data_IF_862881720572
#
_entry.id   IF_862881720572
#
_cell.length_a   1.000
_cell.length_b   1.000
_cell.length_c   1.000
_cell.angle_alpha   90.00
_cell.angle_beta   90.00
_cell.angle_gamma   90.00
#
_symmetry.space_group_name_H-M   'P 1'
#
loop_
_entity.id
_entity.type
_entity.pdbx_description
1 polymer ?
#
# COMPACT_ATOMS: atom_id res chain seq x y z
N UNK A 1 -1.24 5.01 30.32
CA UNK A 1 0.83 5.03 29.19
C UNK A 1 1.31 3.35 30.11
N UNK A 2 0.70 2.68 29.95
CA UNK A 2 1.75 1.21 30.02
C UNK A 2 2.59 1.25 29.15
N UNK A 3 3.82 1.68 29.94
CA UNK A 3 5.42 1.45 29.63
C UNK A 3 5.74 -0.01 28.97
N UNK A 4 6.76 0.55 27.72
CA UNK A 4 7.24 -0.88 27.10
C UNK A 4 8.46 -1.00 27.93
N UNK A 5 8.41 -1.77 29.32
CA UNK A 5 9.36 -2.03 30.29
C UNK A 5 10.08 -2.96 29.46
N UNK A 6 11.44 -2.72 29.42
CA UNK A 6 12.26 -3.54 29.25
C UNK A 6 12.50 -4.77 28.47
N UNK A 7 11.58 -4.34 26.86
CA UNK A 7 12.00 -5.82 25.80
C UNK A 7 13.13 -4.71 25.20
N UNK A 8 14.22 -6.01 25.15
CA UNK A 8 15.55 -5.84 24.67
C UNK A 8 15.03 -5.91 22.67
N UNK A 9 14.97 -5.12 22.27
CA UNK A 9 14.37 -5.15 20.75
C UNK A 9 15.49 -5.71 20.19
N UNK A 10 17.22 -5.47 20.11
CA UNK A 10 17.83 -6.72 19.70
C UNK A 10 18.36 -7.36 20.47
N UNK A 11 19.11 -8.66 19.81
CA UNK A 11 18.97 -9.82 20.61
C UNK A 11 21.23 -9.56 20.48
N UNK A 12 21.66 -9.93 21.47
CA UNK A 12 22.98 -9.81 22.30
C UNK A 12 24.12 -10.13 20.63
N UNK A 13 23.59 -11.14 19.69
CA UNK A 13 24.61 -11.01 18.56
C UNK A 13 24.41 -9.53 17.57
N UNK A 14 23.69 -8.29 18.06
CA UNK A 14 23.27 -6.92 17.55
C UNK A 14 22.16 -7.59 16.13
N UNK A 15 21.67 -8.33 15.84
CA UNK A 15 20.03 -8.61 14.77
C UNK A 15 19.18 -8.17 15.43
N UNK A 16 17.89 -8.49 14.48
CA UNK A 16 16.99 -8.10 15.09
C UNK A 16 16.14 -9.03 15.99
N UNK A 17 14.86 -9.11 16.38
CA UNK A 17 14.40 -10.34 16.92
C UNK A 17 14.17 -11.74 16.34
N UNK A 18 13.50 -11.05 14.85
CA UNK A 18 13.38 -12.09 13.53
C UNK A 18 14.50 -12.79 12.71
N UNK A 19 15.90 -12.36 13.74
CA UNK A 19 17.30 -13.28 13.71
C UNK A 19 17.76 -12.10 11.77
N UNK A 20 17.18 -11.56 11.49
CA UNK A 20 17.61 -10.81 10.46
C UNK A 20 19.17 -9.38 10.80
N UNK A 21 19.89 -9.01 9.73
CA UNK A 21 20.54 -7.68 10.17
C UNK A 21 19.92 -6.60 10.07
N UNK A 22 20.62 -5.79 11.01
CA UNK A 22 20.13 -4.55 11.32
C UNK A 22 19.46 -3.78 9.59
N UNK A 23 20.45 -3.57 8.09
CA UNK A 23 20.24 -3.25 7.00
C UNK A 23 19.44 -4.11 6.43
N UNK A 24 18.82 -5.55 6.64
CA UNK A 24 18.40 -6.53 6.00
C UNK A 24 16.73 -6.03 5.82
N UNK A 25 16.39 -6.00 4.90
CA UNK A 25 15.13 -5.89 4.58
C UNK A 25 14.07 -7.08 4.31
N UNK A 26 12.95 -7.12 4.50
CA UNK A 26 11.94 -8.38 4.42
C UNK A 26 12.14 -9.15 3.01
N UNK A 27 12.15 -10.59 2.52
CA UNK A 27 12.29 -10.76 1.57
C UNK A 27 10.66 -10.19 0.98
N UNK A 28 10.69 -9.71 -0.24
CA UNK A 28 9.38 -9.27 -0.91
C UNK A 28 9.44 -9.59 -2.19
N UNK A 29 8.16 -10.56 -2.79
CA UNK A 29 7.76 -11.00 -3.57
C UNK A 29 6.97 -10.06 -4.53
N UNK A 30 6.42 -10.03 -5.32
CA UNK A 30 5.72 -8.92 -6.18
C UNK A 30 5.28 -10.13 -7.49
N UNK A 31 3.75 -9.85 -7.78
CA UNK A 31 2.95 -10.47 -8.73
C UNK A 31 2.10 -9.55 -9.22
N UNK A 32 2.33 -9.48 -10.89
CA UNK A 32 1.10 -8.96 -11.63
C UNK A 32 0.23 -9.88 -12.20
N UNK A 33 -0.81 -9.06 -12.40
CA UNK A 33 -1.98 -10.17 -13.44
C UNK A 33 -3.01 -10.90 -12.68
N UNK A 34 -3.11 -11.23 -11.37
CA UNK A 34 -3.32 -11.63 -9.95
C UNK A 34 -5.00 -11.89 -10.00
N UNK A 35 -5.59 -10.98 -10.75
CA UNK A 35 -6.96 -10.63 -10.49
C UNK A 35 -7.66 -10.44 -11.93
N UNK A 36 -7.86 -11.17 -12.61
CA UNK A 36 -8.52 -11.41 -13.42
C UNK A 36 -9.56 -10.50 -14.18
N UNK A 37 -10.21 -10.40 -13.42
CA UNK A 37 -11.90 -9.16 -12.77
C UNK A 37 -10.80 -7.78 -13.09
N UNK A 38 -10.09 -7.05 -12.69
CA UNK A 38 -9.31 -6.18 -12.96
C UNK A 38 -9.21 -5.40 -13.48
N UNK A 39 -8.72 -4.53 -14.29
CA UNK A 39 -7.85 -3.69 -15.73
C UNK A 39 -6.39 -4.31 -15.28
N UNK A 40 -6.18 -3.97 -14.03
CA UNK A 40 -4.71 -4.45 -13.69
C UNK A 40 -4.78 -4.37 -12.38
N UNK A 41 -4.10 -5.36 -11.88
CA UNK A 41 -3.73 -6.15 -10.03
C UNK A 41 -2.16 -6.42 -10.16
N UNK A 42 -2.18 -6.47 -8.66
CA UNK A 42 -0.97 -6.47 -8.17
C UNK A 42 -0.97 -7.35 -7.05
N UNK A 43 0.02 -8.59 -6.45
CA UNK A 43 -0.14 -8.91 -5.21
C UNK A 43 1.31 -8.55 -4.26
N UNK A 44 1.55 -8.01 -3.67
CA UNK A 44 3.00 -7.88 -2.68
C UNK A 44 3.10 -8.54 -1.16
N UNK A 45 3.55 -9.93 -1.29
CA UNK A 45 4.37 -10.16 -0.22
C UNK A 45 5.59 -9.46 0.34
N UNK A 46 5.28 -9.14 1.53
CA UNK A 46 6.78 -8.35 2.21
C UNK A 46 6.59 -8.89 3.70
N UNK A 47 7.93 -10.37 3.41
CA UNK A 47 7.74 -10.49 4.92
C UNK A 47 6.35 -11.40 4.83
N UNK A 48 5.51 -11.16 6.25
CA UNK A 48 4.67 -12.47 6.62
C UNK A 48 3.14 -10.86 5.66
N UNK A 49 3.50 -10.11 5.66
CA UNK A 49 2.42 -9.28 4.96
C UNK A 49 2.18 -9.79 3.64
N UNK A 50 0.51 -9.61 2.86
CA UNK A 50 0.25 -9.97 2.09
C UNK A 50 -0.97 -8.67 1.67
N UNK A 51 -0.62 -7.86 0.77
CA UNK A 51 -1.43 -6.66 0.12
C UNK A 51 -2.06 -6.98 -1.58
N UNK A 52 -2.86 -7.08 -1.97
CA UNK A 52 -3.62 -7.11 -2.98
C UNK A 52 -4.04 -6.13 -3.54
N UNK A 53 -3.67 -5.32 -4.77
CA UNK A 53 -4.34 -4.11 -5.44
C UNK A 53 -4.82 -4.38 -6.45
N UNK A 54 -6.35 -3.65 -7.04
CA UNK A 54 -6.68 -4.06 -8.11
C UNK A 54 -7.18 -2.19 -9.18
N UNK A 55 -6.81 -2.32 -9.71
CA UNK A 55 -6.90 -1.03 -10.40
C UNK A 55 -8.22 -1.33 -11.36
N UNK A 56 -9.28 -0.40 -11.32
CA UNK A 56 -9.95 0.00 -12.97
C UNK A 56 -10.53 1.44 -13.21
N UNK A 57 -10.43 1.46 -14.66
CA UNK A 57 -10.54 2.49 -15.31
C UNK A 57 -9.41 2.53 -16.02
N UNK A 58 -8.88 4.01 -16.87
CA UNK A 58 -10.09 4.97 -16.63
C UNK A 58 -11.78 4.74 -16.68
N UNK A 59 -12.44 5.72 -16.06
CA UNK A 59 -13.79 5.38 -15.85
C UNK A 59 -14.51 6.96 -16.15
N UNK A 60 -15.72 6.70 -16.13
CA UNK A 60 -16.53 7.97 -16.15
C UNK A 60 -16.37 8.76 -14.72
N UNK A 61 -15.95 9.63 -14.09
CA UNK A 61 -15.69 10.01 -12.34
C UNK A 61 -17.39 10.42 -11.90
N UNK A 62 -18.03 9.27 -11.43
CA UNK A 62 -19.33 9.58 -10.38
C UNK A 62 -18.73 9.98 -8.83
N UNK A 63 -19.53 11.06 -8.37
CA UNK A 63 -20.52 11.84 -8.86
C UNK A 63 -19.97 12.68 -9.40
N UNK A 64 -20.48 13.71 -10.06
CA UNK A 64 -19.97 14.47 -11.17
C UNK A 64 -18.61 15.60 -9.90
N UNK A 65 -19.32 16.00 -9.32
CA UNK A 65 -18.60 16.91 -8.33
C UNK A 65 -17.16 16.33 -8.07
N UNK A 66 -16.93 15.61 -8.12
CA UNK A 66 -15.30 15.15 -8.05
C UNK A 66 -14.51 15.45 -9.61
N UNK A 67 -15.32 15.12 -10.53
CA UNK A 67 -15.13 15.59 -11.27
C UNK A 67 -13.93 16.80 -12.23
N UNK A 68 -12.83 16.81 -12.26
CA UNK A 68 -11.99 17.51 -12.87
C UNK A 68 -12.00 18.05 -14.55
N UNK A 69 -11.64 19.02 -14.89
CA UNK A 69 -12.07 19.40 -16.44
C UNK A 69 -10.59 18.98 -16.90
N UNK A 70 -9.35 19.20 -16.27
CA UNK A 70 -8.31 19.02 -16.41
C UNK A 70 -7.07 17.73 -16.44
N UNK A 71 -8.02 16.79 -15.54
CA UNK A 71 -6.86 15.35 -15.38
C UNK A 71 -8.11 14.43 -14.63
N UNK A 72 -7.61 13.20 -14.45
CA UNK A 72 -8.07 12.47 -13.99
C UNK A 72 -8.46 12.40 -12.44
N UNK A 73 -8.96 11.79 -12.11
CA UNK A 73 -9.20 11.55 -10.44
C UNK A 73 -8.39 10.24 -9.92
N UNK A 74 -7.74 9.85 -9.08
CA UNK A 74 -7.13 8.85 -8.49
C UNK A 74 -8.24 8.80 -7.06
N UNK A 75 -8.59 7.56 -7.26
CA UNK A 75 -9.81 7.57 -6.17
C UNK A 75 -8.69 5.95 -5.28
N UNK A 76 -8.41 6.45 -4.21
CA UNK A 76 -7.88 4.81 -3.74
C UNK A 76 -8.63 4.39 -2.19
N UNK A 77 -8.97 3.19 -2.28
CA UNK A 77 -9.46 2.84 -1.13
C UNK A 77 -8.60 1.72 -0.45
N UNK A 78 -8.25 1.54 0.74
CA UNK A 78 -7.66 1.35 1.45
C UNK A 78 -7.83 0.49 2.61
N UNK A 79 -7.70 -1.04 2.60
CA UNK A 79 -9.19 -2.03 3.31
C UNK A 79 -8.37 -2.93 4.27
N UNK A 80 -8.35 -3.67 5.52
CA UNK A 80 -7.82 -4.92 6.00
C UNK A 80 -8.60 -5.77 5.76
N UNK A 81 -8.47 -6.52 5.57
CA UNK A 81 -9.28 -7.91 6.03
C UNK A 81 -9.33 -8.45 7.41
N UNK A 82 -10.89 -8.79 7.98
CA UNK A 82 -11.43 -8.88 8.90
C UNK A 82 -9.96 -10.27 9.58
N UNK A 83 -9.32 -11.00 9.03
CA UNK A 83 -8.65 -11.83 9.22
C UNK A 83 -7.15 -11.47 9.27
N UNK A 84 -6.80 -10.30 8.85
CA UNK A 84 -5.12 -10.09 8.37
C UNK A 84 -4.57 -9.63 9.43
N UNK A 85 -5.08 -9.87 10.69
CA UNK A 85 -4.58 -9.89 12.09
C UNK A 85 -4.68 -10.91 13.03
N UNK A 86 -4.18 -10.86 14.01
CA UNK A 86 -4.34 -12.35 15.31
C UNK A 86 -5.59 -11.93 15.67
N UNK A 87 -5.78 -10.39 15.95
CA UNK A 87 -7.16 -10.32 16.69
C UNK A 87 -7.91 -9.54 15.39
N UNK A 88 -9.29 -9.98 15.57
CA UNK A 88 -9.91 -9.70 14.43
C UNK A 88 -10.15 -8.22 14.32
N UNK A 89 -10.17 -7.57 13.06
CA UNK A 89 -10.27 -5.99 12.74
C UNK A 89 -12.03 -6.23 12.76
N UNK A 90 -12.89 -5.33 12.68
CA UNK A 90 -13.60 -4.73 12.74
C UNK A 90 -14.05 -4.44 11.17
N UNK A 91 -14.98 -4.83 9.90
CA UNK A 91 -15.09 -4.78 8.61
C UNK A 91 -15.39 -3.35 8.70
N UNK A 92 -14.61 -2.40 7.19
CA UNK A 92 -15.28 -0.80 7.04
C UNK A 92 -13.83 0.45 7.31
N UNK A 93 -14.42 1.18 6.63
CA UNK A 93 -13.97 2.52 6.66
C UNK A 93 -13.11 3.18 8.16
N UNK A 94 -12.09 2.99 9.02
CA UNK A 94 -11.67 3.92 10.16
C UNK A 94 -11.38 4.47 9.38
N UNK A 95 -10.26 5.39 10.76
CA UNK A 95 -9.73 6.87 10.65
C UNK A 95 -8.09 6.47 9.63
N UNK A 96 -7.67 5.00 10.08
CA UNK A 96 -6.08 4.61 9.62
C UNK A 96 -6.72 4.30 8.11
N UNK A 97 -8.00 3.30 7.60
CA UNK A 97 -7.86 3.21 6.28
C UNK A 97 -7.92 4.57 5.43
N UNK A 98 -8.40 5.94 5.96
CA UNK A 98 -9.12 7.29 5.59
C UNK A 98 -7.68 7.65 4.92
N UNK A 99 -6.82 8.09 6.00
CA UNK A 99 -5.48 8.31 5.88
C UNK A 99 -4.53 7.67 5.37
N UNK A 100 -4.60 6.22 4.93
CA UNK A 100 -3.63 5.54 3.92
C UNK A 100 -4.47 5.93 2.41
N UNK A 101 -5.58 5.71 2.43
CA UNK A 101 -5.73 6.28 1.35
C UNK A 101 -5.65 7.31 0.87
N UNK A 102 -5.83 8.28 1.55
CA UNK A 102 -5.28 9.85 1.21
C UNK A 102 -4.02 10.04 0.73
N UNK A 103 -2.80 9.76 1.47
CA UNK A 103 -1.52 9.51 1.31
C UNK A 103 -0.91 8.54 0.11
N UNK A 104 -2.07 7.57 0.00
CA UNK A 104 -1.49 6.58 -1.38
C UNK A 104 -1.88 7.74 -2.74
N UNK A 105 -3.02 7.79 -2.35
CA UNK A 105 -3.41 8.75 -4.07
C UNK A 105 -2.68 9.72 -4.09
N UNK A 106 -2.88 10.48 -2.80
CA UNK A 106 -1.50 12.06 -3.32
C UNK A 106 0.16 11.31 -3.83
N UNK A 107 0.38 10.05 -3.47
CA UNK A 107 1.77 9.48 -4.01
C UNK A 107 1.35 9.28 -5.30
N UNK A 108 0.50 8.27 -5.59
CA UNK A 108 0.60 7.98 -6.78
C UNK A 108 -0.12 9.06 -8.10
N UNK A 109 -1.05 10.11 -7.57
CA UNK A 109 -1.13 11.39 -8.41
C UNK A 109 0.06 12.12 -8.83
N UNK A 110 1.70 11.70 -8.13
CA UNK A 110 2.87 12.36 -8.28
C UNK A 110 3.41 12.18 -9.59
N UNK A 111 3.38 10.54 -9.98
CA UNK A 111 3.92 10.27 -11.16
C UNK A 111 3.15 9.62 -11.82
N UNK A 112 1.64 9.14 -11.83
CA UNK A 112 0.35 9.28 -12.80
C UNK A 112 -0.09 10.15 -13.49
N UNK A 113 0.05 9.92 -14.96
CA UNK A 113 0.14 11.09 -16.23
C UNK A 113 -1.14 11.45 -16.02
N UNK A 114 -2.30 12.06 -15.17
CA UNK A 114 -3.39 12.39 -15.26
C UNK A 114 -4.14 13.18 -15.65
N UNK A 115 -3.38 14.38 -15.97
CA UNK A 115 -3.55 14.81 -17.54
C UNK A 115 -4.37 14.35 -18.58
N UNK A 116 -3.47 13.01 -19.01
CA UNK A 116 -4.36 12.21 -20.09
C UNK A 116 -5.43 11.99 -20.52
N UNK A 117 -6.30 11.88 -18.99
CA UNK A 117 -7.49 11.44 -18.55
C UNK A 117 -8.67 12.56 -18.13
N UNK A 118 -8.42 13.30 -18.77
CA UNK A 118 -9.40 14.63 -18.17
C UNK A 118 -10.67 14.42 -17.93
N UNK A 119 -11.44 14.15 -17.17
CA UNK A 119 -13.09 14.51 -16.39
C UNK A 119 -13.17 12.44 -16.27
N UNK A 120 -12.39 11.93 -15.90
CA UNK A 120 -12.33 10.20 -15.54
C UNK A 120 -11.46 10.27 -13.77
N UNK A 121 -12.03 8.75 -13.51
CA UNK A 121 -11.39 8.54 -12.82
C UNK A 121 -10.55 7.05 -12.70
N UNK A 122 -9.86 6.53 -11.92
CA UNK A 122 -8.91 5.70 -11.86
C UNK A 122 -8.95 5.10 -10.39
N UNK A 123 -9.79 3.78 -10.35
CA UNK A 123 -10.28 3.17 -8.76
C UNK A 123 -8.78 2.39 -8.93
N UNK A 124 -8.58 2.55 -7.64
CA UNK A 124 -7.54 1.66 -6.74
C UNK A 124 -8.01 0.97 -5.57
N UNK A 125 -8.10 -0.27 -5.65
CA UNK A 125 -8.76 -0.74 -4.35
C UNK A 125 -7.21 -1.58 -3.59
N UNK A 126 -7.18 -1.69 -2.75
CA UNK A 126 -6.18 -2.20 -2.08
C UNK A 126 -6.66 -2.80 -0.97
N UNK A 127 -6.28 -4.59 -0.59
CA UNK A 127 -7.25 -4.98 0.52
C UNK A 127 -5.17 -5.85 1.33
N UNK A 128 -5.86 -5.89 2.65
CA UNK A 128 -4.38 -6.25 3.32
C UNK A 128 -5.07 -7.57 3.81
N UNK A 129 -4.36 -8.83 3.48
CA UNK A 129 -5.10 -10.58 3.56
C UNK A 129 -4.02 -10.57 4.49
N UNK A 130 -2.70 -9.91 5.16
CA UNK A 130 -2.15 -10.49 5.96
C UNK A 130 -1.14 -9.46 6.57
N UNK A 131 -1.26 -8.80 8.08
CA UNK A 131 -0.75 -7.94 8.38
C UNK A 131 0.57 -8.36 9.53
N UNK A 132 2.10 -8.03 9.26
CA UNK A 132 2.77 -8.06 10.74
C UNK A 132 3.83 -6.53 10.71
N UNK A 133 2.92 -5.49 10.29
CA UNK A 133 3.82 -4.30 10.11
C UNK A 133 3.90 -3.61 8.77
N UNK A 134 4.10 -2.39 8.47
CA UNK A 134 4.74 -2.42 7.28
C UNK A 134 3.19 -2.26 5.79
N UNK A 135 2.45 -2.39 6.06
CA UNK A 135 1.15 -3.21 5.48
C UNK A 135 1.06 -1.42 4.44
N UNK A 136 1.29 -0.65 4.81
CA UNK A 136 0.92 0.84 4.37
C UNK A 136 1.83 0.89 3.18
N UNK A 137 3.33 0.36 2.86
CA UNK A 137 4.84 0.02 1.96
C UNK A 137 4.24 -0.92 1.02
N UNK A 138 3.54 -1.99 1.65
CA UNK A 138 3.23 -3.06 0.55
C UNK A 138 2.31 -2.63 -0.16
N UNK A 139 0.54 -1.98 0.18
CA UNK A 139 -0.09 -1.40 -0.25
C UNK A 139 0.26 -0.25 -1.38
N UNK A 140 0.93 0.58 -0.79
CA UNK A 140 1.62 1.33 -2.07
C UNK A 140 1.96 0.97 -3.49
N UNK A 141 3.04 -0.26 -3.18
CA UNK A 141 4.19 -0.90 -3.88
C UNK A 141 2.83 -1.50 -4.86
N UNK A 142 2.08 -2.62 -4.14
CA UNK A 142 0.90 -2.98 -4.81
C UNK A 142 0.35 -1.80 -5.61
N UNK A 143 -0.32 -0.92 -5.23
CA UNK A 143 -0.92 -0.37 -5.87
C UNK A 143 -0.46 0.47 -7.22
N UNK A 144 1.19 0.81 -7.02
CA UNK A 144 1.69 1.00 -8.07
C UNK A 144 2.25 -0.16 -9.30
N UNK A 145 2.38 -1.09 -8.90
CA UNK A 145 2.63 -2.01 -10.38
C UNK A 145 1.00 -2.81 -10.44
N UNK A 146 0.18 -2.36 -9.88
CA UNK A 146 -1.36 -2.75 -10.48
C UNK A 146 -1.55 -1.62 -11.33
N UNK A 147 -1.03 -0.39 -10.76
CA UNK A 147 -1.40 0.88 -12.58
C UNK A 147 -1.07 0.38 -13.13
N UNK A 148 1.15 0.30 -13.51
CA UNK A 148 1.38 -0.63 -14.38
C UNK A 148 0.96 -1.54 -14.94
N UNK A 149 0.52 -2.72 -14.27
CA UNK A 149 -0.37 -3.63 -15.36
C UNK A 149 -1.56 -3.69 -16.00
N UNK A 150 -2.62 -2.50 -15.15
CA UNK A 150 -3.52 -1.63 -15.81
C UNK A 150 -3.33 -0.93 -17.54
N UNK A 151 -1.51 -0.64 -17.65
CA UNK A 151 -1.00 -0.07 -18.36
C UNK A 151 -1.42 1.71 -18.05
N UNK A 152 -1.86 1.87 -17.35
CA UNK A 152 -1.69 3.45 -16.95
C UNK A 152 -0.41 4.43 -16.99
N UNK A 153 -0.43 5.07 -17.96
CA UNK A 153 0.98 5.87 -18.15
C UNK A 153 1.80 6.19 -16.64
N UNK A 154 2.81 6.14 -16.28
CA UNK A 154 3.28 6.94 -15.46
C UNK A 154 4.41 7.09 -15.68
N UNK A 155 5.34 8.34 -15.09
CA UNK A 155 6.31 8.64 -15.18
C UNK A 155 7.66 8.19 -14.83
N UNK A 156 7.53 7.13 -13.32
CA UNK A 156 7.98 6.09 -12.58
C UNK A 156 6.72 5.39 -11.56
N UNK A 157 7.40 4.55 -10.97
CA UNK A 157 6.95 3.59 -9.97
C UNK A 157 7.23 3.98 -8.92
N UNK A 158 6.28 4.07 -7.57
CA UNK A 158 6.44 4.68 -6.29
C UNK A 158 6.56 3.37 -5.58
N UNK A 159 7.54 3.11 -4.56
CA UNK A 159 7.75 1.71 -3.52
C UNK A 159 8.00 2.78 -2.25
N UNK A 160 6.77 1.82 -1.56
CA UNK A 160 6.98 2.12 -0.01
C UNK A 160 8.21 1.59 0.80
N UNK A 161 8.76 2.31 1.41
CA UNK A 161 10.06 1.54 2.77
C UNK A 161 9.34 1.81 3.93
N UNK A 162 9.81 1.40 4.79
CA UNK A 162 9.70 1.91 6.28
C UNK A 162 10.88 1.81 7.20
N UNK A 163 11.37 2.37 7.96
CA UNK A 163 12.62 2.29 8.73
C UNK A 163 12.20 2.85 9.56
N UNK A 164 13.03 2.62 10.96
CA UNK A 164 13.02 2.56 12.31
C UNK A 164 13.87 3.22 13.02
N UNK A 165 13.78 3.76 14.10
CA UNK A 165 15.29 3.61 15.25
C UNK A 165 14.78 2.73 16.53
N UNK A 166 15.67 2.12 16.93
CA UNK A 166 16.23 1.74 17.46
C UNK A 166 17.42 1.95 18.97
N UNK A 167 16.72 2.61 19.87
CA UNK A 167 17.59 3.04 20.75
C UNK A 167 18.47 4.38 19.81
N UNK A 168 19.39 3.98 19.40
CA UNK A 168 20.30 5.11 18.43
C UNK A 168 20.96 4.28 17.42
N UNK A 169 20.46 2.96 17.23
CA UNK A 169 20.54 2.18 15.80
C UNK A 169 19.27 2.61 14.62
N UNK A 170 19.84 3.06 13.42
CA UNK A 170 18.86 2.95 12.34
C UNK A 170 18.20 1.29 11.76
N UNK A 171 17.17 0.67 11.74
CA UNK A 171 16.72 -0.43 11.45
C UNK A 171 15.70 -0.72 10.32
#
# INVERSE_FOLDING_TARGET
MGGYGDVKLLRDDGKRLDGRAIDEMRPVTIEAGVLPAADGSAMVTHGLNVAVAAVYGPMEAHPRKIQRQDRAVIDVRYNMAPFSTGDRIRPGFNRRSREISKVTAESLESVVLVERYPRSKIRVEIEILAAEGGTRCAGITAASVALADAGIPMRDMIVGVASGKIEDTVV
#
